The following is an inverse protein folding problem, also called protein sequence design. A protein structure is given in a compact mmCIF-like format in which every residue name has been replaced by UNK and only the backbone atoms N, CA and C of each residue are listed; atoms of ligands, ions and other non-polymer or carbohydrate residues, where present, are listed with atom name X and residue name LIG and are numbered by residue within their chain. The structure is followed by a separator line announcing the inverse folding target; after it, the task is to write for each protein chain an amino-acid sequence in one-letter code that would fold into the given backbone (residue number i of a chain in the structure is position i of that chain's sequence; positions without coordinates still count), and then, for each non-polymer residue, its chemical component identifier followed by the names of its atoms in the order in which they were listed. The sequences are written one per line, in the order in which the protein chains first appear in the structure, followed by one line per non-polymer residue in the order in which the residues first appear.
data_IF_315840995656
#
_entry.id   IF_315840995656
#
_cell.length_a   1.000
_cell.length_b   1.000
_cell.length_c   1.000
_cell.angle_alpha   90.00
_cell.angle_beta   90.00
_cell.angle_gamma   90.00
#
_symmetry.space_group_name_H-M   'P 1'
#
loop_
_entity.id
_entity.type
_entity.pdbx_description
1 polymer ?
#
# COMPACT_ATOMS: atom_id res chain seq x y z
N UNK A 1 -10.25 12.54 -18.17
CA UNK A 1 -9.72 10.82 -18.17
C UNK A 1 -8.61 10.27 -17.61
N UNK A 2 -6.99 11.13 -17.83
CA UNK A 2 -5.94 10.53 -17.15
C UNK A 2 -5.76 10.62 -15.68
N UNK A 3 -6.57 12.26 -15.39
CA UNK A 3 -6.25 12.31 -13.66
C UNK A 3 -6.82 11.91 -12.92
N UNK A 4 -8.11 11.24 -13.42
CA UNK A 4 -8.97 10.38 -12.24
C UNK A 4 -8.66 8.72 -12.70
N UNK A 5 -7.94 8.33 -13.61
CA UNK A 5 -6.57 7.14 -13.77
C UNK A 5 -5.79 7.04 -12.37
N UNK A 6 -4.92 8.32 -12.81
CA UNK A 6 -3.44 8.19 -12.11
C UNK A 6 -4.09 8.28 -10.85
N UNK A 7 -5.22 9.10 -9.59
CA UNK A 7 -5.79 9.05 -9.01
C UNK A 7 -6.47 7.61 -8.33
N UNK A 8 -7.36 6.82 -9.19
CA UNK A 8 -7.58 5.39 -8.71
C UNK A 8 -6.17 4.45 -8.97
N UNK A 9 -5.17 5.08 -9.38
CA UNK A 9 -4.22 4.00 -9.20
C UNK A 9 -3.74 4.42 -7.85
N UNK A 10 -3.38 5.44 -7.83
CA UNK A 10 -2.72 5.98 -6.50
C UNK A 10 -3.67 5.45 -5.32
N UNK A 11 -4.92 5.59 -5.34
CA UNK A 11 -6.03 4.94 -4.36
C UNK A 11 -6.04 3.79 -3.85
N UNK A 12 -5.95 2.65 -5.01
CA UNK A 12 -5.47 1.35 -4.87
C UNK A 12 -4.23 0.75 -4.65
N UNK A 13 -3.66 1.75 -4.77
CA UNK A 13 -1.79 1.11 -4.47
C UNK A 13 -1.86 1.64 -2.86
N UNK A 14 -2.54 2.74 -2.39
CA UNK A 14 -2.71 2.94 -0.98
C UNK A 14 -3.50 1.83 -0.19
N UNK A 15 -4.81 1.33 -0.70
CA UNK A 15 -5.47 0.31 0.21
C UNK A 15 -4.03 -0.74 -0.21
N UNK A 16 -3.54 -1.05 -1.30
CA UNK A 16 -3.20 -2.31 -1.10
C UNK A 16 -1.76 -2.72 -0.28
N UNK A 17 -0.92 -0.82 0.18
CA UNK A 17 -0.04 -0.62 1.55
C UNK A 17 -0.75 -0.71 2.29
N UNK A 18 -1.87 -0.58 2.48
CA UNK A 18 -2.73 -0.73 3.78
C UNK A 18 -3.03 -1.78 4.14
N UNK A 19 -3.14 -3.02 3.48
CA UNK A 19 -3.06 -4.02 3.48
C UNK A 19 -1.90 -5.03 3.92
N UNK A 20 -0.56 -3.99 3.34
CA UNK A 20 0.55 -4.77 3.64
C UNK A 20 0.46 -4.69 5.16
N UNK A 21 0.41 -3.36 5.49
CA UNK A 21 1.16 -2.73 6.60
C UNK A 21 0.16 -3.66 7.40
N UNK A 22 -1.19 -3.79 7.43
CA UNK A 22 -1.63 -4.66 8.49
C UNK A 22 -1.53 -6.23 8.89
N UNK A 23 -1.23 -6.99 7.66
CA UNK A 23 -0.29 -8.03 7.78
C UNK A 23 0.87 -7.74 8.43
N UNK A 24 1.92 -6.92 8.42
CA UNK A 24 2.98 -7.11 9.61
C UNK A 24 2.93 -6.83 10.76
N UNK A 25 1.66 -5.73 11.03
CA UNK A 25 1.43 -5.89 12.42
C UNK A 25 0.87 -6.69 13.09
N UNK A 26 0.32 -7.93 12.24
CA UNK A 26 -0.28 -9.29 12.40
C UNK A 26 1.30 -9.89 13.08
N UNK A 27 2.21 -9.98 11.75
CA UNK A 27 3.23 -10.40 12.16
C UNK A 27 4.07 -9.94 13.57
N UNK A 28 4.53 -9.05 13.42
CA UNK A 28 4.89 -8.32 14.43
C UNK A 28 4.28 -8.81 15.96
N UNK A 29 3.27 -8.74 15.96
CA UNK A 29 2.19 -9.47 17.16
C UNK A 29 2.29 -10.47 17.49
N UNK A 30 2.92 -11.78 16.57
CA UNK A 30 2.67 -12.71 16.77
C UNK A 30 4.22 -13.04 16.25
N UNK A 31 5.02 -12.24 16.60
CA UNK A 31 6.67 -12.54 16.55
C UNK A 31 7.29 -13.35 17.96
N UNK A 32 7.23 -14.72 18.09
CA UNK A 32 8.12 -15.30 19.65
C UNK A 32 6.96 -15.92 19.27
N UNK A 33 5.82 -16.21 19.10
CA UNK A 33 5.10 -17.29 19.41
C UNK A 33 5.08 -18.70 18.22
N UNK A 34 5.87 -19.65 19.00
CA UNK A 34 6.72 -20.45 18.26
C UNK A 34 6.22 -21.54 17.02
N UNK A 35 4.81 -21.08 17.11
CA UNK A 35 4.60 -22.05 15.56
C UNK A 35 3.05 -21.17 14.80
N UNK A 36 3.83 -19.82 15.30
CA UNK A 36 3.40 -18.46 13.99
C UNK A 36 3.95 -18.52 12.77
N UNK A 37 2.99 -18.49 11.68
CA UNK A 37 3.57 -18.26 10.26
C UNK A 37 3.54 -16.76 9.96
N UNK A 38 4.61 -16.57 9.33
CA UNK A 38 4.25 -15.39 8.53
C UNK A 38 3.51 -15.14 7.61
N UNK A 39 2.71 -14.36 7.74
CA UNK A 39 1.99 -13.44 6.17
C UNK A 39 2.53 -12.57 5.60
N UNK A 40 2.63 -13.42 4.41
CA UNK A 40 3.22 -12.34 3.11
C UNK A 40 2.57 -11.30 2.34
N UNK A 41 2.52 -10.31 2.02
CA UNK A 41 1.37 -9.47 0.79
C UNK A 41 2.09 -9.51 -0.55
N UNK A 42 1.64 -9.96 -1.26
CA UNK A 42 2.31 -9.81 -2.73
C UNK A 42 1.07 -8.55 -3.51
N UNK A 43 1.65 -8.29 -4.67
CA UNK A 43 0.92 -7.29 -5.16
C UNK A 43 1.09 -7.71 -6.84
N UNK A 44 -0.46 -7.61 -7.43
CA UNK A 44 -0.92 -7.66 -8.53
C UNK A 44 -1.49 -6.71 -9.41
N UNK A 45 -1.35 -6.60 -10.84
CA UNK A 45 -2.49 -5.64 -11.33
C UNK A 45 -3.60 -6.29 -11.36
N UNK A 46 -4.39 -4.86 -10.70
CA UNK A 46 -6.00 -5.18 -11.49
C UNK A 46 -6.36 -4.87 -12.87
N UNK A 47 -7.33 -5.76 -13.00
CA UNK A 47 -7.79 -5.69 -14.79
C UNK A 47 -8.38 -4.29 -15.34
N UNK A 48 -8.75 -3.76 -14.46
CA UNK A 48 -9.44 -2.25 -14.44
C UNK A 48 -8.59 -1.23 -14.53
N UNK A 49 -7.36 -1.01 -13.66
CA UNK A 49 -6.30 -0.08 -13.95
C UNK A 49 -6.07 -0.13 -12.35
N UNK A 50 -4.64 -0.17 -12.02
CA UNK A 50 -4.75 0.13 -10.15
C UNK A 50 -3.88 -1.62 -10.04
N UNK A 51 -3.68 -1.46 -8.23
CA UNK A 51 -2.93 -2.63 -7.70
C UNK A 51 -4.12 -3.47 -6.78
N UNK A 52 -3.54 -4.58 -6.62
CA UNK A 52 -4.30 -5.66 -5.54
C UNK A 52 -3.68 -6.13 -4.97
N UNK A 53 -3.83 -6.11 -3.47
CA UNK A 53 -2.81 -6.70 -2.60
C UNK A 53 -3.49 -8.50 -2.26
N UNK A 54 -2.40 -9.16 -2.35
CA UNK A 54 -2.68 -10.60 -1.66
C UNK A 54 -2.36 -11.23 -1.25
N UNK A 55 -2.52 -11.37 0.40
CA UNK A 55 -1.85 -11.64 1.97
C UNK A 55 -2.03 -13.33 1.63
N UNK A 56 -1.03 -13.88 1.67
CA UNK A 56 -0.50 -15.46 1.45
C UNK A 56 0.01 -15.68 2.94
N UNK A 57 -0.15 -17.45 3.75
CA UNK A 57 0.45 -17.46 4.74
C UNK A 57 1.61 -18.17 3.93
N UNK A 58 2.98 -18.07 4.67
CA UNK A 58 4.46 -18.54 4.21
C UNK A 58 4.40 -20.24 4.64
N UNK A 59 4.79 -20.80 3.79
CA UNK A 59 5.27 -22.24 4.06
C UNK A 59 6.06 -22.59 4.66
N UNK A 60 6.96 -21.54 5.77
CA UNK A 60 7.76 -22.59 6.77
C UNK A 60 7.27 -21.49 7.89
N UNK A 61 7.84 -21.97 9.00
CA UNK A 61 7.60 -21.49 10.52
C UNK A 61 8.47 -20.06 10.95
N UNK A 62 8.40 -19.24 11.63
CA UNK A 62 8.67 -18.61 12.00
C UNK A 62 8.76 -16.88 11.72
N UNK A 63 9.33 -16.07 12.38
CA UNK A 63 8.72 -14.69 11.99
C UNK A 63 10.17 -13.90 12.13
N UNK A 64 10.85 -13.49 11.62
CA UNK A 64 12.13 -12.20 11.69
C UNK A 64 11.61 -10.91 11.58
N UNK A 65 11.53 -10.74 13.37
CA UNK A 65 11.09 -9.33 13.23
C UNK A 65 12.18 -8.14 12.48
N UNK A 66 12.87 -8.42 12.37
CA UNK A 66 13.84 -7.11 11.44
C UNK A 66 13.52 -7.03 9.94
N UNK A 67 13.24 -8.29 9.61
CA UNK A 67 12.56 -7.87 8.28
C UNK A 67 10.92 -7.80 8.21
N UNK A 68 10.25 -7.91 9.62
CA UNK A 68 8.94 -7.21 9.33
C UNK A 68 9.13 -5.64 9.59
N UNK A 69 10.04 -5.13 10.18
CA UNK A 69 10.06 -3.50 10.73
C UNK A 69 10.77 -2.67 9.17
N UNK A 70 11.46 -3.57 8.72
CA UNK A 70 12.09 -3.54 7.03
C UNK A 70 10.25 -2.77 6.56
N UNK A 71 10.14 -4.40 6.32
CA UNK A 71 8.91 -4.26 5.38
C UNK A 71 7.86 -2.93 6.01
N UNK A 72 7.77 -2.86 7.50
CA UNK A 72 6.96 -2.14 7.81
C UNK A 72 7.46 -0.66 7.12
N UNK A 73 8.50 -0.33 7.23
CA UNK A 73 9.07 1.13 6.65
C UNK A 73 9.09 1.10 5.07
N UNK A 74 9.09 -0.13 4.53
CA UNK A 74 9.26 -0.17 2.96
C UNK A 74 7.75 0.68 2.54
N UNK A 75 6.53 -0.49 3.16
CA UNK A 75 4.94 0.00 3.17
C UNK A 75 4.76 1.07 3.53
N UNK A 76 5.13 1.87 4.43
CA UNK A 76 4.64 3.18 4.73
C UNK A 76 5.73 4.42 4.22
N UNK A 77 6.79 4.26 3.17
CA UNK A 77 7.36 4.80 2.16
C UNK A 77 5.96 4.62 0.73
N UNK A 78 5.90 3.41 0.70
CA UNK A 78 5.29 2.92 -0.39
C UNK A 78 3.71 4.12 -0.24
N UNK A 79 3.20 3.90 0.99
CA UNK A 79 2.11 4.42 1.05
C UNK A 79 1.92 6.06 1.17
N UNK A 80 3.43 6.38 1.61
CA UNK A 80 3.04 7.91 1.38
C UNK A 80 3.60 8.35 0.00
N UNK A 81 4.26 7.60 -0.44
CA UNK A 81 4.40 7.82 -2.42
C UNK A 81 3.16 7.83 -2.80
N UNK A 82 1.92 7.40 -2.59
CA UNK A 82 0.66 6.80 -3.30
C UNK A 82 -0.16 8.43 -2.75
N UNK A 83 0.03 8.17 -1.46
CA UNK A 83 -0.71 9.84 -0.82
C UNK A 83 -0.21 10.91 -1.89
N UNK A 84 1.07 11.09 -2.07
CA UNK A 84 2.22 12.82 -2.27
C UNK A 84 1.11 12.35 -3.87
N UNK A 85 0.69 11.24 -4.73
CA UNK A 85 0.49 11.59 -6.38
C UNK A 85 -1.15 12.41 -5.95
N UNK A 86 -1.60 11.70 -4.82
CA UNK A 86 -3.12 11.85 -4.83
C UNK A 86 -3.65 13.39 -4.48
N UNK A 87 -2.04 14.04 -3.57
CA UNK A 87 -2.00 15.59 -3.04
C UNK A 87 -1.62 16.31 -4.21
N UNK A 88 -0.58 15.71 -5.26
CA UNK A 88 -0.55 16.73 -6.32
C UNK A 88 -2.09 16.52 -7.25
N UNK A 89 -2.63 15.73 -7.33
CA UNK A 89 -3.79 15.62 -8.01
C UNK A 89 -4.68 16.40 -7.78
N UNK A 90 -4.96 16.80 -6.14
CA UNK A 90 -5.94 17.63 -5.99
C UNK A 90 -5.05 19.32 -5.89
N UNK A 91 -4.06 19.22 -5.84
CA UNK A 91 -3.23 20.97 -6.31
C UNK A 91 -3.39 21.15 -7.92
N UNK A 92 -3.33 20.03 -8.88
CA UNK A 92 -3.73 20.32 -10.14
C UNK A 92 -4.84 20.35 -10.34
N UNK A 93 -5.97 19.87 -9.76
CA UNK A 93 -7.46 20.23 -9.44
C UNK A 93 -7.43 21.89 -8.93
N UNK A 94 -6.92 22.03 -8.20
CA UNK A 94 -7.05 23.52 -7.89
C UNK A 94 -6.52 24.55 -8.32
N UNK A 95 -5.65 24.34 -9.87
CA UNK A 95 -4.93 24.92 -10.74
C UNK A 95 -6.35 25.27 -11.44
N UNK A 96 -6.83 23.72 -11.73
CA UNK A 96 -7.91 23.68 -13.31
C UNK A 96 -8.89 24.79 -12.68
N UNK A 97 -9.36 24.67 -11.48
CA UNK A 97 -10.55 25.95 -11.14
C UNK A 97 -10.35 27.07 -11.16
N UNK A 98 -8.78 27.47 -10.99
CA UNK A 98 -8.71 29.19 -11.16
C UNK A 98 -8.81 29.14 -12.45
N UNK A 99 -8.08 28.48 -13.67
CA UNK A 99 -8.22 28.75 -14.87
C UNK A 99 -9.46 28.80 -15.33
N UNK A 100 -10.81 27.32 -15.32
CA UNK A 100 -11.75 27.82 -15.68
C UNK A 100 -12.48 29.08 -15.30
N UNK A 101 -12.75 29.80 -14.24
CA UNK A 101 -13.36 30.95 -13.57
C UNK A 101 -13.17 32.30 -14.31
N UNK A 102 -11.75 32.69 -14.93
CA UNK A 102 -11.84 33.25 -16.39
C UNK A 102 -12.32 32.67 -18.07
#
# INVERSE_FOLDING_TARGET
MVLSAISGTALSGLQAQASRLSAIAGNVAHAGSGNSQRLDTDFSPSGKGGVQAHIRPEAEAGIDLAAEMQGLSEAELAYRANAAVLDAGADLWDVLRLIRRD
#
